data_IF_598534188343
#
_entry.id   IF_598534188343
#
_cell.length_a   1.000
_cell.length_b   1.000
_cell.length_c   1.000
_cell.angle_alpha   90.00
_cell.angle_beta   90.00
_cell.angle_gamma   90.00
#
_symmetry.space_group_name_H-M   'P 1'
#
loop_
_entity.id
_entity.type
_entity.pdbx_description
1 polymer ?
2 non-polymer ?
#
# COMPACT_ATOMS: atom_id res chain seq x y z
N UNK A 1 8.92 7.30 -27.54
CA UNK A 1 10.02 7.94 -28.30
C UNK A 1 11.17 6.94 -28.37
N UNK A 2 11.91 6.86 -27.27
CA UNK A 2 13.04 5.93 -27.10
C UNK A 2 12.39 4.60 -26.70
N UNK A 3 11.06 4.61 -26.73
CA UNK A 3 10.25 3.46 -26.36
C UNK A 3 9.19 3.14 -27.40
N UNK A 4 8.95 4.07 -28.31
CA UNK A 4 7.95 3.86 -29.34
C UNK A 4 8.12 2.51 -30.03
N UNK A 5 9.34 2.19 -30.47
CA UNK A 5 9.52 0.91 -31.11
C UNK A 5 9.80 -0.14 -30.02
N UNK A 6 10.14 0.33 -28.81
CA UNK A 6 10.41 -0.53 -27.68
C UNK A 6 9.12 -1.20 -27.21
N UNK A 7 9.04 -2.49 -27.44
CA UNK A 7 7.85 -3.21 -27.14
C UNK A 7 7.60 -3.59 -25.72
N UNK A 8 8.55 -4.18 -25.03
CA UNK A 8 8.21 -4.54 -23.68
C UNK A 8 7.78 -3.39 -22.80
N UNK A 9 7.99 -2.19 -23.32
CA UNK A 9 7.59 -0.98 -22.61
C UNK A 9 6.06 -0.97 -22.65
N UNK A 10 5.55 -1.14 -23.85
CA UNK A 10 4.10 -1.20 -24.05
C UNK A 10 3.55 -2.35 -23.20
N UNK A 11 4.08 -3.54 -23.45
CA UNK A 11 3.70 -4.76 -22.75
C UNK A 11 3.57 -4.57 -21.23
N UNK A 12 4.69 -4.28 -20.58
CA UNK A 12 4.73 -4.13 -19.14
C UNK A 12 4.15 -2.83 -18.61
N UNK A 13 4.03 -1.84 -19.49
CA UNK A 13 3.43 -0.60 -19.10
C UNK A 13 1.94 -0.91 -19.06
N UNK A 14 1.42 -1.47 -20.14
CA UNK A 14 0.01 -1.83 -20.20
C UNK A 14 -0.33 -2.86 -19.13
N UNK A 15 0.60 -3.78 -18.88
CA UNK A 15 0.37 -4.79 -17.86
C UNK A 15 0.21 -4.06 -16.53
N UNK A 16 0.85 -2.90 -16.45
CA UNK A 16 0.81 -2.05 -15.27
C UNK A 16 -0.51 -1.25 -15.22
N UNK A 17 -1.07 -0.89 -16.38
CA UNK A 17 -2.33 -0.13 -16.43
C UNK A 17 -3.53 -1.04 -16.24
N UNK A 18 -3.27 -2.33 -16.06
CA UNK A 18 -4.34 -3.29 -15.86
C UNK A 18 -4.28 -3.89 -14.47
N UNK A 19 -3.07 -4.17 -14.00
CA UNK A 19 -2.91 -4.71 -12.66
C UNK A 19 -3.36 -3.65 -11.68
N UNK A 20 -3.34 -2.41 -12.13
CA UNK A 20 -3.73 -1.30 -11.28
C UNK A 20 -5.13 -0.72 -11.50
N UNK A 21 -5.87 -1.37 -12.40
CA UNK A 21 -7.23 -0.97 -12.66
C UNK A 21 -8.06 -1.83 -11.72
N UNK A 22 -7.55 -3.02 -11.51
CA UNK A 22 -8.17 -3.99 -10.61
C UNK A 22 -7.94 -3.47 -9.19
N UNK A 23 -6.72 -3.00 -8.92
CA UNK A 23 -6.39 -2.50 -7.59
C UNK A 23 -7.40 -1.44 -7.22
N UNK A 24 -7.55 -0.49 -8.16
CA UNK A 24 -8.47 0.64 -8.06
C UNK A 24 -9.94 0.30 -7.87
N UNK A 25 -10.23 -1.00 -7.98
CA UNK A 25 -11.55 -1.56 -7.79
C UNK A 25 -11.45 -2.17 -6.37
N UNK A 26 -10.98 -3.41 -6.30
CA UNK A 26 -10.83 -4.09 -5.03
C UNK A 26 -10.40 -3.27 -3.82
N UNK A 27 -9.60 -2.24 -4.01
CA UNK A 27 -9.18 -1.60 -2.79
C UNK A 27 -10.00 -0.52 -2.16
N UNK A 28 -10.29 0.56 -2.87
CA UNK A 28 -11.08 1.56 -2.15
C UNK A 28 -12.53 1.13 -1.84
N UNK A 29 -13.15 0.31 -2.68
CA UNK A 29 -14.53 -0.09 -2.40
C UNK A 29 -14.71 -1.41 -1.66
N UNK A 30 -13.64 -1.88 -1.02
CA UNK A 30 -13.72 -3.12 -0.26
C UNK A 30 -14.73 -2.90 0.90
N UNK A 31 -14.47 -1.91 1.76
CA UNK A 31 -15.34 -1.60 2.90
C UNK A 31 -16.79 -1.64 2.47
N UNK A 32 -17.07 -0.79 1.50
CA UNK A 32 -18.38 -0.64 0.94
C UNK A 32 -18.99 -1.99 0.60
N UNK A 33 -18.40 -2.73 -0.35
CA UNK A 33 -18.94 -4.06 -0.72
C UNK A 33 -19.12 -4.98 0.46
N UNK A 34 -18.09 -5.07 1.32
CA UNK A 34 -18.20 -5.89 2.51
C UNK A 34 -19.48 -5.51 3.24
N UNK A 35 -19.34 -4.46 4.06
CA UNK A 35 -20.41 -3.91 4.87
C UNK A 35 -21.74 -3.63 4.16
N UNK A 36 -21.73 -3.13 2.93
CA UNK A 36 -23.02 -2.89 2.26
C UNK A 36 -23.54 -4.11 1.54
N UNK A 37 -22.97 -4.45 0.40
CA UNK A 37 -23.44 -5.63 -0.31
C UNK A 37 -23.55 -6.85 0.62
N UNK A 38 -22.62 -6.99 1.57
CA UNK A 38 -22.66 -8.16 2.45
C UNK A 38 -23.19 -7.88 3.81
N UNK A 39 -23.23 -6.60 4.19
CA UNK A 39 -23.74 -6.24 5.50
C UNK A 39 -22.88 -6.94 6.54
N UNK A 40 -21.78 -6.34 6.91
CA UNK A 40 -20.91 -7.00 7.84
C UNK A 40 -20.49 -6.24 9.06
N UNK A 41 -20.51 -6.96 10.19
CA UNK A 41 -20.17 -6.43 11.51
C UNK A 41 -19.06 -5.38 11.55
N UNK A 42 -19.42 -4.24 12.13
CA UNK A 42 -18.52 -3.10 12.29
C UNK A 42 -17.28 -3.51 13.04
N UNK A 43 -17.26 -4.74 13.55
CA UNK A 43 -16.11 -5.21 14.29
C UNK A 43 -15.53 -6.44 13.64
N UNK A 44 -16.28 -7.03 12.72
CA UNK A 44 -15.85 -8.24 12.03
C UNK A 44 -15.24 -7.92 10.70
N UNK A 45 -15.15 -6.65 10.37
CA UNK A 45 -14.50 -6.30 9.13
C UNK A 45 -13.08 -6.22 9.65
N UNK A 46 -12.97 -6.23 10.97
CA UNK A 46 -11.68 -6.18 11.64
C UNK A 46 -10.97 -7.50 11.61
N UNK A 47 -11.75 -8.58 11.71
CA UNK A 47 -11.19 -9.92 11.70
C UNK A 47 -10.86 -10.33 10.27
N UNK A 48 -11.05 -9.39 9.36
CA UNK A 48 -10.79 -9.61 7.95
C UNK A 48 -9.55 -8.82 7.55
N UNK A 49 -9.61 -7.51 7.77
CA UNK A 49 -8.50 -6.62 7.48
C UNK A 49 -7.38 -7.09 8.36
N UNK A 50 -7.76 -7.90 9.35
CA UNK A 50 -6.83 -8.49 10.32
C UNK A 50 -6.06 -9.67 9.72
N UNK A 51 -6.80 -10.63 9.18
CA UNK A 51 -6.20 -11.80 8.56
C UNK A 51 -5.48 -11.33 7.30
N UNK A 52 -5.91 -10.17 6.80
CA UNK A 52 -5.32 -9.53 5.62
C UNK A 52 -3.84 -9.24 5.98
N UNK A 53 -3.61 -8.55 7.10
CA UNK A 53 -2.24 -8.26 7.48
C UNK A 53 -1.45 -9.48 7.95
N UNK A 54 -2.09 -10.43 8.62
CA UNK A 54 -1.33 -11.60 9.06
C UNK A 54 -0.74 -12.39 7.89
N UNK A 55 -1.31 -12.26 6.70
CA UNK A 55 -0.77 -13.04 5.59
C UNK A 55 0.18 -12.30 4.69
N UNK A 56 -0.09 -11.02 4.51
CA UNK A 56 0.74 -10.19 3.66
C UNK A 56 2.10 -10.14 4.33
N UNK A 57 2.15 -10.75 5.50
CA UNK A 57 3.37 -10.78 6.25
C UNK A 57 4.00 -12.16 6.15
N UNK A 58 3.20 -13.13 5.71
CA UNK A 58 3.69 -14.49 5.53
C UNK A 58 4.06 -14.63 4.08
N UNK A 59 3.69 -13.63 3.30
CA UNK A 59 3.97 -13.68 1.88
C UNK A 59 4.96 -12.62 1.40
N UNK A 60 4.82 -11.38 1.89
CA UNK A 60 5.74 -10.35 1.48
C UNK A 60 7.13 -10.96 1.56
N UNK A 61 7.36 -11.83 2.56
CA UNK A 61 8.66 -12.49 2.72
C UNK A 61 8.90 -13.56 1.65
N UNK A 62 8.30 -14.74 1.83
CA UNK A 62 8.44 -15.85 0.89
C UNK A 62 8.42 -15.42 -0.57
N UNK A 63 7.88 -14.24 -0.81
CA UNK A 63 7.80 -13.73 -2.15
C UNK A 63 9.11 -13.11 -2.55
N UNK A 64 10.05 -13.04 -1.62
CA UNK A 64 11.34 -12.48 -1.96
C UNK A 64 12.08 -13.67 -2.53
N UNK A 65 12.06 -14.74 -1.75
CA UNK A 65 12.75 -15.95 -2.11
C UNK A 65 12.36 -16.38 -3.53
N UNK A 66 11.23 -15.88 -4.01
CA UNK A 66 10.80 -16.18 -5.35
C UNK A 66 11.23 -15.07 -6.28
N UNK A 67 10.70 -13.87 -6.01
CA UNK A 67 10.97 -12.67 -6.82
C UNK A 67 12.38 -12.56 -7.35
N UNK A 68 13.33 -13.25 -6.74
CA UNK A 68 14.68 -13.16 -7.22
C UNK A 68 15.35 -14.47 -7.48
N UNK A 69 15.20 -15.41 -6.57
CA UNK A 69 15.79 -16.70 -6.82
C UNK A 69 15.08 -17.23 -8.08
N UNK A 70 14.16 -16.43 -8.61
CA UNK A 70 13.40 -16.86 -9.77
C UNK A 70 13.74 -16.00 -10.99
N UNK A 71 14.20 -14.79 -10.70
CA UNK A 71 14.63 -13.85 -11.73
C UNK A 71 13.70 -13.44 -12.83
N UNK A 72 13.99 -13.93 -14.03
CA UNK A 72 13.21 -13.55 -15.21
C UNK A 72 12.07 -14.45 -15.66
N UNK A 73 11.85 -15.53 -14.94
CA UNK A 73 10.75 -16.42 -15.30
C UNK A 73 9.50 -15.76 -14.69
N UNK A 74 8.44 -15.61 -15.48
CA UNK A 74 7.21 -14.98 -14.99
C UNK A 74 6.47 -15.86 -14.02
N UNK A 75 6.83 -17.14 -14.03
CA UNK A 75 6.22 -18.15 -13.16
C UNK A 75 5.36 -17.57 -12.03
N UNK A 76 5.98 -17.36 -10.88
CA UNK A 76 5.32 -16.81 -9.70
C UNK A 76 4.24 -15.80 -10.07
N UNK A 77 4.69 -14.78 -10.77
CA UNK A 77 3.84 -13.71 -11.22
C UNK A 77 2.73 -14.18 -12.16
N UNK A 78 2.72 -15.46 -12.44
CA UNK A 78 1.70 -16.00 -13.31
C UNK A 78 0.60 -16.66 -12.48
N UNK A 79 0.92 -16.93 -11.21
CA UNK A 79 -0.02 -17.52 -10.29
C UNK A 79 -0.90 -16.36 -9.93
N UNK A 80 -0.22 -15.26 -9.63
CA UNK A 80 -0.82 -13.99 -9.25
C UNK A 80 -1.92 -13.64 -10.21
N UNK A 81 -1.60 -13.69 -11.49
CA UNK A 81 -2.54 -13.36 -12.54
C UNK A 81 -3.69 -14.35 -12.67
N UNK A 82 -3.38 -15.63 -12.80
CA UNK A 82 -4.40 -16.65 -12.93
C UNK A 82 -5.38 -16.59 -11.77
N UNK A 83 -4.84 -16.27 -10.60
CA UNK A 83 -5.62 -16.17 -9.36
C UNK A 83 -6.55 -14.96 -9.49
N UNK A 84 -6.20 -14.08 -10.42
CA UNK A 84 -6.97 -12.89 -10.64
C UNK A 84 -7.81 -12.96 -11.86
N UNK A 85 -8.05 -14.19 -12.30
CA UNK A 85 -8.91 -14.42 -13.44
C UNK A 85 -10.19 -14.79 -12.70
N UNK A 86 -10.05 -15.16 -11.43
CA UNK A 86 -11.18 -15.61 -10.64
C UNK A 86 -11.71 -14.58 -9.64
N UNK A 87 -11.19 -13.35 -9.73
CA UNK A 87 -11.61 -12.24 -8.87
C UNK A 87 -13.12 -12.41 -8.65
N UNK A 88 -13.85 -12.51 -9.76
CA UNK A 88 -15.30 -12.69 -9.75
C UNK A 88 -15.69 -13.95 -8.96
N UNK A 89 -15.71 -15.13 -9.63
CA UNK A 89 -16.08 -16.36 -8.93
C UNK A 89 -15.75 -16.27 -7.47
N UNK A 90 -14.55 -15.81 -7.16
CA UNK A 90 -14.15 -15.71 -5.78
C UNK A 90 -15.02 -14.86 -4.86
N UNK A 91 -15.10 -13.57 -5.09
CA UNK A 91 -15.90 -12.77 -4.18
C UNK A 91 -17.35 -13.17 -4.27
N UNK A 92 -17.83 -13.15 -5.50
CA UNK A 92 -19.22 -13.48 -5.81
C UNK A 92 -19.63 -14.85 -5.27
N UNK A 93 -18.90 -15.87 -5.68
CA UNK A 93 -19.20 -17.25 -5.30
C UNK A 93 -18.49 -17.90 -4.16
N UNK A 94 -17.61 -17.21 -3.45
CA UNK A 94 -16.88 -17.93 -2.42
C UNK A 94 -16.53 -17.11 -1.18
N UNK A 95 -15.89 -15.99 -1.46
CA UNK A 95 -15.47 -15.06 -0.46
C UNK A 95 -16.71 -14.48 0.20
N UNK A 96 -17.54 -13.86 -0.63
CA UNK A 96 -18.80 -13.27 -0.18
C UNK A 96 -19.61 -14.22 0.70
N UNK A 97 -19.95 -15.42 0.18
CA UNK A 97 -20.72 -16.48 0.87
C UNK A 97 -20.05 -16.92 2.14
N UNK A 98 -18.84 -17.42 2.02
CA UNK A 98 -18.14 -17.88 3.18
C UNK A 98 -18.37 -16.88 4.30
N UNK A 99 -17.85 -15.67 4.18
CA UNK A 99 -18.09 -14.70 5.24
C UNK A 99 -19.52 -14.75 5.71
N UNK A 100 -20.35 -14.15 4.86
CA UNK A 100 -21.78 -13.97 5.03
C UNK A 100 -22.59 -15.16 5.43
N UNK A 101 -22.28 -16.34 4.89
CA UNK A 101 -23.04 -17.49 5.32
C UNK A 101 -22.47 -17.71 6.71
N UNK A 102 -22.26 -16.57 7.36
CA UNK A 102 -21.79 -16.44 8.74
C UNK A 102 -20.96 -17.57 9.33
N UNK A 103 -19.93 -17.96 8.62
CA UNK A 103 -18.98 -18.93 9.07
C UNK A 103 -17.96 -17.82 8.75
N UNK A 104 -17.43 -17.06 9.70
CA UNK A 104 -16.58 -15.99 9.16
C UNK A 104 -15.09 -16.02 9.39
N UNK A 105 -14.67 -16.67 10.47
CA UNK A 105 -13.25 -16.78 10.69
C UNK A 105 -12.87 -17.76 9.59
N UNK A 106 -13.56 -18.89 9.55
CA UNK A 106 -13.28 -19.91 8.55
C UNK A 106 -13.77 -19.49 7.19
N UNK A 107 -13.59 -18.21 6.86
CA UNK A 107 -14.02 -17.67 5.58
C UNK A 107 -13.12 -16.52 5.13
N UNK A 108 -12.40 -15.96 6.09
CA UNK A 108 -11.49 -14.87 5.82
C UNK A 108 -10.18 -15.61 5.65
N UNK A 109 -9.86 -16.42 6.66
CA UNK A 109 -8.66 -17.25 6.62
C UNK A 109 -8.68 -17.84 5.22
N UNK A 110 -9.70 -18.66 4.97
CA UNK A 110 -9.85 -19.29 3.67
C UNK A 110 -10.42 -18.31 2.66
N UNK A 111 -9.83 -17.11 2.61
CA UNK A 111 -10.31 -16.13 1.67
C UNK A 111 -9.38 -14.96 1.69
N UNK A 112 -8.31 -15.09 2.45
CA UNK A 112 -7.35 -14.00 2.53
C UNK A 112 -6.04 -14.43 1.92
N UNK A 113 -6.22 -14.93 0.71
CA UNK A 113 -5.13 -15.40 -0.10
C UNK A 113 -5.32 -14.77 -1.44
N UNK A 114 -6.53 -14.25 -1.70
CA UNK A 114 -6.64 -13.52 -2.95
C UNK A 114 -6.25 -12.08 -2.49
N UNK A 115 -5.72 -12.01 -1.27
CA UNK A 115 -5.22 -10.77 -0.71
C UNK A 115 -3.70 -10.87 -0.90
N UNK A 116 -3.26 -12.09 -1.17
CA UNK A 116 -1.86 -12.43 -1.40
C UNK A 116 -1.41 -11.83 -2.71
N UNK A 117 -2.29 -11.88 -3.72
CA UNK A 117 -2.04 -11.35 -5.05
C UNK A 117 -2.44 -9.89 -5.06
N UNK A 118 -1.97 -9.19 -4.05
CA UNK A 118 -2.30 -7.82 -3.90
C UNK A 118 -1.38 -7.24 -2.84
N UNK A 119 -1.44 -7.83 -1.67
CA UNK A 119 -0.62 -7.36 -0.57
C UNK A 119 0.84 -7.64 -0.82
N UNK A 120 1.14 -8.88 -1.13
CA UNK A 120 2.52 -9.24 -1.38
C UNK A 120 2.71 -9.64 -2.82
N UNK A 121 1.85 -9.12 -3.70
CA UNK A 121 1.96 -9.46 -5.11
C UNK A 121 2.08 -8.18 -5.89
N UNK A 122 1.44 -7.13 -5.37
CA UNK A 122 1.44 -5.79 -5.97
C UNK A 122 2.85 -5.30 -6.05
N UNK A 123 3.62 -5.52 -4.97
CA UNK A 123 4.99 -5.05 -5.04
C UNK A 123 5.72 -6.05 -5.96
N UNK A 124 5.50 -7.34 -5.69
CA UNK A 124 6.09 -8.44 -6.44
C UNK A 124 5.99 -8.20 -7.95
N UNK A 125 4.84 -7.67 -8.39
CA UNK A 125 4.61 -7.35 -9.81
C UNK A 125 5.60 -6.27 -10.22
N UNK A 126 5.58 -5.21 -9.42
CA UNK A 126 6.42 -4.05 -9.58
C UNK A 126 7.93 -4.33 -9.66
N UNK A 127 8.37 -5.45 -9.08
CA UNK A 127 9.79 -5.84 -9.13
C UNK A 127 10.00 -6.34 -10.55
N UNK A 128 9.52 -7.55 -10.78
CA UNK A 128 9.62 -8.17 -12.09
C UNK A 128 9.59 -7.11 -13.18
N UNK A 129 8.62 -6.20 -13.12
CA UNK A 129 8.55 -5.17 -14.16
C UNK A 129 9.79 -4.28 -14.28
N UNK A 130 10.54 -4.06 -13.21
CA UNK A 130 11.74 -3.23 -13.37
C UNK A 130 12.89 -4.08 -13.95
N UNK A 131 12.91 -5.38 -13.62
CA UNK A 131 13.95 -6.29 -14.10
C UNK A 131 13.87 -6.38 -15.62
N UNK A 132 12.80 -5.80 -16.13
CA UNK A 132 12.57 -5.77 -17.55
C UNK A 132 13.05 -4.41 -18.02
N UNK A 133 12.74 -3.36 -17.25
CA UNK A 133 13.16 -1.98 -17.55
C UNK A 133 14.65 -2.02 -17.85
N UNK A 134 15.34 -2.86 -17.09
CA UNK A 134 16.76 -3.06 -17.24
C UNK A 134 16.98 -3.64 -18.63
N UNK A 135 16.87 -4.97 -18.73
CA UNK A 135 17.05 -5.70 -19.97
C UNK A 135 16.46 -5.05 -21.20
N UNK A 136 15.39 -4.28 -21.04
CA UNK A 136 14.75 -3.67 -22.22
C UNK A 136 14.89 -2.17 -22.39
N UNK A 137 15.46 -1.50 -21.39
CA UNK A 137 15.73 -0.05 -21.35
C UNK A 137 14.61 0.95 -21.01
N UNK A 138 13.63 0.58 -20.21
CA UNK A 138 12.69 1.60 -19.93
C UNK A 138 13.03 2.31 -18.68
N UNK A 139 12.56 3.52 -18.61
CA UNK A 139 12.72 4.29 -17.38
C UNK A 139 11.57 3.70 -16.60
N UNK A 140 11.77 2.54 -16.02
CA UNK A 140 10.74 1.87 -15.22
C UNK A 140 9.72 2.88 -14.73
N UNK A 141 10.21 3.97 -14.13
CA UNK A 141 9.33 5.02 -13.66
C UNK A 141 8.54 5.74 -14.76
N UNK A 142 8.66 5.26 -16.00
CA UNK A 142 7.97 5.84 -17.13
C UNK A 142 6.88 4.88 -17.50
N UNK A 143 7.00 3.65 -17.01
CA UNK A 143 5.99 2.67 -17.30
C UNK A 143 5.17 2.42 -16.03
N UNK A 144 5.66 2.89 -14.88
CA UNK A 144 4.94 2.69 -13.62
C UNK A 144 3.99 3.85 -13.45
N UNK A 145 4.34 4.96 -14.07
CA UNK A 145 3.51 6.14 -14.06
C UNK A 145 2.79 5.90 -15.37
N UNK A 146 2.11 4.76 -15.40
CA UNK A 146 1.39 4.29 -16.56
C UNK A 146 0.26 3.57 -15.87
N UNK A 147 0.64 2.86 -14.82
CA UNK A 147 -0.32 2.12 -14.02
C UNK A 147 -0.85 3.05 -12.94
N UNK A 148 -0.58 4.34 -13.10
CA UNK A 148 -1.05 5.32 -12.14
C UNK A 148 -2.33 5.94 -12.68
N UNK A 149 -2.46 5.94 -13.99
CA UNK A 149 -3.65 6.48 -14.61
C UNK A 149 -4.72 5.40 -14.48
N UNK A 150 -4.28 4.15 -14.45
CA UNK A 150 -5.19 3.03 -14.33
C UNK A 150 -5.90 2.96 -12.99
N UNK A 151 -5.24 3.46 -11.96
CA UNK A 151 -5.83 3.44 -10.64
C UNK A 151 -6.54 4.75 -10.40
N UNK A 152 -6.39 5.69 -11.32
CA UNK A 152 -7.06 6.97 -11.22
C UNK A 152 -8.41 6.71 -11.91
N UNK A 153 -8.33 6.20 -13.13
CA UNK A 153 -9.54 5.89 -13.87
C UNK A 153 -10.22 4.74 -13.17
N UNK A 154 -9.41 3.89 -12.54
CA UNK A 154 -9.95 2.76 -11.81
C UNK A 154 -11.04 3.26 -10.87
N UNK A 155 -10.64 3.99 -9.82
CA UNK A 155 -11.58 4.52 -8.84
C UNK A 155 -12.80 5.12 -9.53
N UNK A 156 -12.59 6.21 -10.25
CA UNK A 156 -13.69 6.87 -10.95
C UNK A 156 -14.65 5.87 -11.58
N UNK A 157 -14.22 5.26 -12.67
CA UNK A 157 -15.04 4.29 -13.36
C UNK A 157 -15.78 3.35 -12.43
N UNK A 158 -14.99 2.54 -11.72
CA UNK A 158 -15.47 1.54 -10.78
C UNK A 158 -16.56 2.01 -9.85
N UNK A 159 -16.30 3.13 -9.17
CA UNK A 159 -17.29 3.66 -8.24
C UNK A 159 -18.63 3.81 -8.92
N UNK A 160 -18.64 4.68 -9.93
CA UNK A 160 -19.83 4.95 -10.72
C UNK A 160 -20.44 3.63 -11.14
N UNK A 161 -19.59 2.72 -11.59
CA UNK A 161 -20.05 1.40 -12.01
C UNK A 161 -20.65 0.71 -10.79
N UNK A 162 -19.84 0.61 -9.73
CA UNK A 162 -20.21 -0.06 -8.48
C UNK A 162 -21.64 0.18 -8.05
N UNK A 163 -22.03 1.45 -8.00
CA UNK A 163 -23.39 1.80 -7.59
C UNK A 163 -24.36 1.03 -8.45
N UNK A 164 -24.35 1.39 -9.73
CA UNK A 164 -25.21 0.79 -10.73
C UNK A 164 -25.39 -0.71 -10.56
N UNK A 165 -24.34 -1.36 -10.06
CA UNK A 165 -24.36 -2.78 -9.83
C UNK A 165 -23.02 -3.16 -9.24
N UNK A 166 -23.00 -3.72 -8.05
CA UNK A 166 -21.70 -4.08 -7.51
C UNK A 166 -21.09 -5.20 -8.39
N UNK A 167 -21.92 -6.15 -8.81
CA UNK A 167 -21.50 -7.28 -9.63
C UNK A 167 -20.76 -6.96 -10.92
N UNK A 168 -21.33 -6.09 -11.75
CA UNK A 168 -20.70 -5.73 -13.01
C UNK A 168 -19.35 -4.97 -12.75
N UNK A 169 -18.48 -5.59 -11.95
CA UNK A 169 -17.16 -5.06 -11.58
C UNK A 169 -16.23 -6.26 -11.44
N UNK A 170 -16.59 -7.13 -10.51
CA UNK A 170 -15.78 -8.30 -10.30
C UNK A 170 -15.70 -9.05 -11.61
N UNK A 171 -16.59 -8.70 -12.52
CA UNK A 171 -16.58 -9.33 -13.81
C UNK A 171 -15.78 -8.50 -14.75
N UNK A 172 -15.76 -7.21 -14.48
CA UNK A 172 -14.97 -6.35 -15.31
C UNK A 172 -13.51 -6.53 -14.85
N UNK A 173 -13.28 -6.38 -13.56
CA UNK A 173 -11.93 -6.52 -13.04
C UNK A 173 -11.32 -7.89 -13.30
N UNK A 174 -12.17 -8.90 -13.49
CA UNK A 174 -11.67 -10.26 -13.71
C UNK A 174 -11.40 -10.59 -15.17
N UNK A 175 -11.55 -9.60 -16.03
CA UNK A 175 -11.32 -9.81 -17.42
C UNK A 175 -10.72 -8.50 -17.84
N UNK A 176 -11.56 -7.45 -17.83
CA UNK A 176 -11.15 -6.11 -18.21
C UNK A 176 -9.76 -6.02 -17.62
N UNK A 177 -9.56 -6.48 -16.40
CA UNK A 177 -8.19 -6.40 -15.98
C UNK A 177 -7.50 -7.76 -15.93
N UNK A 178 -8.23 -8.85 -16.11
CA UNK A 178 -7.50 -10.11 -16.06
C UNK A 178 -6.98 -10.71 -17.33
N UNK A 179 -7.88 -11.22 -18.15
CA UNK A 179 -7.49 -11.88 -19.38
C UNK A 179 -6.39 -11.09 -20.12
N UNK A 180 -6.26 -9.80 -19.84
CA UNK A 180 -5.24 -8.99 -20.48
C UNK A 180 -4.03 -8.96 -19.61
N UNK A 181 -4.20 -8.48 -18.37
CA UNK A 181 -3.11 -8.44 -17.41
C UNK A 181 -2.60 -9.87 -17.18
N UNK A 182 -2.82 -10.74 -18.17
CA UNK A 182 -2.37 -12.13 -18.16
C UNK A 182 -1.95 -12.45 -19.59
N UNK A 183 -2.79 -12.04 -20.52
CA UNK A 183 -2.48 -12.27 -21.90
C UNK A 183 -1.26 -11.45 -22.25
N UNK A 184 -0.89 -10.54 -21.36
CA UNK A 184 0.28 -9.71 -21.63
C UNK A 184 1.53 -10.52 -21.32
N UNK A 185 1.51 -11.79 -21.72
CA UNK A 185 2.64 -12.61 -21.51
C UNK A 185 3.16 -13.33 -22.66
N UNK A 186 2.32 -14.09 -23.33
CA UNK A 186 2.86 -14.78 -24.48
C UNK A 186 3.93 -13.86 -25.25
N UNK A 187 3.86 -12.52 -25.15
CA UNK A 187 4.84 -11.61 -25.79
C UNK A 187 5.75 -11.01 -24.67
N UNK A 188 6.90 -11.61 -24.41
CA UNK A 188 7.72 -11.15 -23.30
C UNK A 188 9.23 -11.34 -23.53
N UNK A 189 10.00 -11.38 -22.44
CA UNK A 189 11.44 -11.60 -22.54
C UNK A 189 11.99 -12.51 -21.46
N UNK A 190 13.23 -12.93 -21.70
CA UNK A 190 13.98 -13.84 -20.82
C UNK A 190 15.50 -13.64 -21.00
N UNK A 191 15.92 -13.65 -22.26
CA UNK A 191 17.31 -13.48 -22.72
C UNK A 191 18.38 -13.11 -21.70
N UNK A 192 19.35 -14.03 -21.45
CA UNK A 192 20.42 -13.75 -20.49
C UNK A 192 21.48 -12.74 -21.00
N UNK A 193 21.03 -11.76 -21.81
CA UNK A 193 21.90 -10.70 -22.35
C UNK A 193 21.42 -9.34 -21.80
N UNK A 194 22.06 -8.26 -22.22
CA UNK A 194 21.70 -6.92 -21.76
C UNK A 194 21.88 -6.80 -20.26
N UNK A 195 22.67 -7.72 -19.72
CA UNK A 195 22.98 -7.77 -18.31
C UNK A 195 24.46 -8.12 -18.39
N UNK A 196 24.78 -9.38 -18.11
CA UNK A 196 26.15 -9.86 -18.22
C UNK A 196 26.03 -11.20 -18.93
N UNK A 197 27.10 -11.62 -19.62
CA UNK A 197 27.07 -12.89 -20.33
C UNK A 197 26.90 -14.01 -19.31
N UNK A 198 27.44 -13.81 -18.11
CA UNK A 198 27.34 -14.81 -17.04
C UNK A 198 26.37 -14.37 -15.96
N UNK A 199 26.90 -13.68 -14.96
CA UNK A 199 26.10 -13.18 -13.85
C UNK A 199 26.76 -12.00 -13.13
N UNK A 200 27.46 -11.15 -13.88
CA UNK A 200 28.13 -9.98 -13.30
C UNK A 200 27.11 -8.92 -12.87
N UNK A 201 25.92 -8.97 -13.48
CA UNK A 201 24.79 -8.07 -13.20
C UNK A 201 23.48 -8.80 -13.56
N UNK A 202 22.46 -8.07 -14.00
CA UNK A 202 21.21 -8.72 -14.37
C UNK A 202 19.99 -8.50 -13.46
N UNK A 203 20.22 -8.31 -12.17
CA UNK A 203 19.15 -8.08 -11.20
C UNK A 203 19.70 -7.71 -9.82
N UNK A 204 19.79 -6.42 -9.55
CA UNK A 204 20.32 -5.89 -8.28
C UNK A 204 19.99 -6.82 -7.12
N UNK A 205 20.90 -6.89 -6.14
CA UNK A 205 20.72 -7.75 -4.99
C UNK A 205 20.92 -7.07 -3.64
N UNK A 206 20.93 -7.88 -2.59
CA UNK A 206 21.13 -7.40 -1.23
C UNK A 206 21.20 -8.53 -0.23
N UNK A 207 21.19 -8.15 1.04
CA UNK A 207 21.25 -9.12 2.10
C UNK A 207 20.48 -8.75 3.38
N UNK A 208 19.99 -9.81 4.02
CA UNK A 208 19.25 -9.77 5.28
C UNK A 208 19.69 -10.99 6.11
N UNK A 209 20.57 -10.74 7.08
CA UNK A 209 21.10 -11.77 7.96
C UNK A 209 20.48 -11.69 9.32
N UNK A 210 20.94 -12.57 10.19
CA UNK A 210 20.44 -12.59 11.52
C UNK A 210 21.20 -11.52 12.31
N UNK A 211 22.53 -11.57 12.25
CA UNK A 211 23.35 -10.61 12.98
C UNK A 211 22.93 -9.21 12.58
N UNK A 212 22.70 -9.00 11.28
CA UNK A 212 22.25 -7.70 10.79
C UNK A 212 21.11 -7.27 11.69
N UNK A 213 20.11 -8.13 11.72
CA UNK A 213 18.93 -7.95 12.54
C UNK A 213 19.40 -7.74 13.96
N UNK A 214 20.08 -8.74 14.50
CA UNK A 214 20.56 -8.65 15.85
C UNK A 214 21.40 -7.40 16.06
N UNK A 215 21.90 -6.80 14.98
CA UNK A 215 22.69 -5.58 15.11
C UNK A 215 21.72 -4.42 15.28
N UNK A 216 20.76 -4.31 14.36
CA UNK A 216 19.77 -3.24 14.43
C UNK A 216 19.17 -3.32 15.82
N UNK A 217 18.77 -4.54 16.18
CA UNK A 217 18.18 -4.81 17.48
C UNK A 217 19.03 -4.19 18.57
N UNK A 218 20.33 -4.08 18.30
CA UNK A 218 21.23 -3.49 19.26
C UNK A 218 21.02 -1.97 19.21
N UNK A 219 20.74 -1.48 18.00
CA UNK A 219 20.51 -0.04 17.76
C UNK A 219 19.19 0.52 18.27
N UNK A 220 19.26 1.65 19.00
CA UNK A 220 18.11 2.35 19.56
C UNK A 220 17.42 3.13 18.47
N UNK A 221 18.21 3.90 17.73
CA UNK A 221 17.66 4.68 16.64
C UNK A 221 16.83 3.77 15.72
N UNK A 222 16.98 2.44 15.86
CA UNK A 222 16.18 1.47 15.10
C UNK A 222 14.85 1.39 15.82
N UNK A 223 14.96 1.28 17.14
CA UNK A 223 13.82 1.20 18.05
C UNK A 223 12.90 2.42 17.99
N UNK A 224 13.48 3.62 17.94
CA UNK A 224 12.72 4.87 17.94
C UNK A 224 11.97 5.13 16.64
N UNK A 225 12.40 4.41 15.61
CA UNK A 225 11.76 4.45 14.32
C UNK A 225 10.71 3.34 14.39
N UNK A 226 11.01 2.29 15.17
CA UNK A 226 10.08 1.17 15.40
C UNK A 226 8.94 1.74 16.29
N UNK A 227 9.18 2.91 16.88
CA UNK A 227 8.20 3.56 17.72
C UNK A 227 7.26 4.33 16.80
N UNK A 228 7.86 5.20 16.01
CA UNK A 228 7.08 5.96 15.06
C UNK A 228 6.39 5.01 14.11
N UNK A 229 7.08 3.96 13.71
CA UNK A 229 6.49 3.03 12.75
C UNK A 229 5.27 2.30 13.28
N UNK A 230 5.37 1.75 14.48
CA UNK A 230 4.24 1.04 15.05
C UNK A 230 3.20 2.03 15.61
N UNK A 231 3.70 3.13 16.18
CA UNK A 231 2.85 4.13 16.77
C UNK A 231 1.99 4.94 15.82
N UNK A 232 2.60 5.87 15.10
CA UNK A 232 1.89 6.74 14.15
C UNK A 232 1.31 6.01 12.95
N UNK A 233 2.12 5.19 12.29
CA UNK A 233 1.63 4.47 11.13
C UNK A 233 0.60 3.39 11.42
N UNK A 234 1.04 2.16 11.71
CA UNK A 234 0.10 1.07 11.98
C UNK A 234 -1.26 1.61 12.38
N UNK A 235 -1.22 2.52 13.34
CA UNK A 235 -2.42 3.18 13.84
C UNK A 235 -3.20 3.93 12.75
N UNK A 236 -2.51 4.72 11.95
CA UNK A 236 -3.14 5.46 10.86
C UNK A 236 -3.64 4.45 9.83
N UNK A 237 -2.80 3.45 9.59
CA UNK A 237 -3.08 2.36 8.65
C UNK A 237 -4.48 1.79 8.85
N UNK A 238 -4.79 1.40 10.08
CA UNK A 238 -6.10 0.84 10.37
C UNK A 238 -7.16 1.92 10.34
N UNK A 239 -6.76 3.16 10.63
CA UNK A 239 -7.71 4.26 10.61
C UNK A 239 -8.42 4.19 9.27
N UNK A 240 -7.63 3.96 8.23
CA UNK A 240 -8.18 3.89 6.91
C UNK A 240 -8.97 2.63 6.56
N UNK A 241 -8.72 1.51 7.25
CA UNK A 241 -9.45 0.27 6.98
C UNK A 241 -10.91 0.58 6.69
N UNK A 242 -11.57 0.97 7.79
CA UNK A 242 -12.98 1.29 7.87
C UNK A 242 -13.41 2.64 7.36
N UNK A 243 -12.61 3.66 7.60
CA UNK A 243 -12.92 5.03 7.18
C UNK A 243 -13.88 5.25 5.98
N UNK A 244 -13.86 4.38 4.97
CA UNK A 244 -14.72 4.53 3.79
C UNK A 244 -16.24 4.55 4.00
N UNK A 245 -16.72 3.83 5.01
CA UNK A 245 -18.14 3.79 5.27
C UNK A 245 -18.49 4.93 6.20
N UNK A 246 -17.51 5.35 6.96
CA UNK A 246 -17.71 6.48 7.84
C UNK A 246 -17.84 7.65 6.87
N UNK A 247 -17.30 7.49 5.66
CA UNK A 247 -17.38 8.55 4.64
C UNK A 247 -18.78 8.58 4.07
N UNK A 248 -19.15 7.48 3.44
CA UNK A 248 -20.44 7.33 2.81
C UNK A 248 -21.61 7.73 3.71
N UNK A 249 -21.41 7.83 5.01
CA UNK A 249 -22.53 8.19 5.85
C UNK A 249 -22.88 9.68 5.68
N UNK A 250 -21.88 10.55 5.65
CA UNK A 250 -22.13 11.98 5.50
C UNK A 250 -22.74 12.41 4.15
N UNK A 251 -23.32 11.45 3.43
CA UNK A 251 -23.91 11.73 2.13
C UNK A 251 -25.34 11.31 1.88
N UNK A 252 -25.93 11.99 0.92
CA UNK A 252 -27.31 11.79 0.46
C UNK A 252 -27.63 10.32 0.36
N UNK A 253 -27.42 9.80 -0.83
CA UNK A 253 -27.65 8.41 -1.07
C UNK A 253 -26.33 7.84 -0.65
N UNK A 254 -26.35 6.62 -0.12
CA UNK A 254 -25.09 6.00 0.19
C UNK A 254 -24.54 5.74 -1.21
N UNK A 255 -25.47 5.43 -2.12
CA UNK A 255 -25.14 5.14 -3.51
C UNK A 255 -24.82 6.41 -4.32
N UNK A 256 -24.20 7.36 -3.63
CA UNK A 256 -23.78 8.62 -4.19
C UNK A 256 -22.62 9.00 -3.29
N UNK A 257 -22.65 8.44 -2.08
CA UNK A 257 -21.60 8.65 -1.09
C UNK A 257 -20.41 7.79 -1.47
N UNK A 258 -20.65 6.93 -2.45
CA UNK A 258 -19.61 6.05 -2.95
C UNK A 258 -18.94 6.92 -3.99
N UNK A 259 -19.57 7.01 -5.16
CA UNK A 259 -19.02 7.80 -6.25
C UNK A 259 -18.09 8.93 -5.76
N UNK A 260 -18.62 9.84 -4.95
CA UNK A 260 -17.83 10.95 -4.41
C UNK A 260 -16.50 10.47 -3.94
N UNK A 261 -16.57 9.37 -3.17
CA UNK A 261 -15.38 8.73 -2.62
C UNK A 261 -14.46 8.35 -3.77
N UNK A 262 -15.01 7.65 -4.77
CA UNK A 262 -14.22 7.24 -5.93
C UNK A 262 -13.55 8.41 -6.60
N UNK A 263 -14.18 9.57 -6.46
CA UNK A 263 -13.73 10.84 -7.01
C UNK A 263 -12.58 11.41 -6.18
N UNK A 264 -12.80 11.50 -4.87
CA UNK A 264 -11.76 12.05 -3.98
C UNK A 264 -10.48 11.26 -4.18
N UNK A 265 -10.62 9.97 -4.50
CA UNK A 265 -9.45 9.15 -4.70
C UNK A 265 -8.88 9.40 -6.10
N UNK A 266 -9.72 9.49 -7.13
CA UNK A 266 -9.20 9.76 -8.47
C UNK A 266 -8.42 11.07 -8.51
N UNK A 267 -8.89 12.05 -7.75
CA UNK A 267 -8.22 13.33 -7.70
C UNK A 267 -6.92 13.28 -6.92
N UNK A 268 -6.73 12.15 -6.25
CA UNK A 268 -5.54 11.95 -5.46
C UNK A 268 -4.31 11.95 -6.34
N UNK A 269 -4.33 11.15 -7.38
CA UNK A 269 -3.18 11.10 -8.28
C UNK A 269 -2.96 12.54 -8.66
N UNK A 270 -4.02 13.10 -9.21
CA UNK A 270 -4.06 14.47 -9.66
C UNK A 270 -3.65 15.47 -8.61
N UNK A 271 -3.24 14.96 -7.46
CA UNK A 271 -2.78 15.80 -6.38
C UNK A 271 -1.40 15.29 -6.05
N UNK A 272 -1.39 14.11 -5.45
CA UNK A 272 -0.17 13.41 -5.04
C UNK A 272 0.89 13.40 -6.12
N UNK A 273 0.47 13.30 -7.38
CA UNK A 273 1.42 13.31 -8.48
C UNK A 273 2.18 14.63 -8.36
N UNK A 274 1.45 15.73 -8.33
CA UNK A 274 2.06 17.03 -8.21
C UNK A 274 2.89 17.11 -6.95
N UNK A 275 2.25 16.88 -5.81
CA UNK A 275 2.92 16.90 -4.50
C UNK A 275 4.27 16.19 -4.65
N UNK A 276 4.21 14.97 -5.17
CA UNK A 276 5.40 14.14 -5.36
C UNK A 276 6.50 14.87 -6.09
N UNK A 277 6.14 15.75 -7.02
CA UNK A 277 7.15 16.49 -7.74
C UNK A 277 8.09 17.22 -6.80
N UNK A 278 7.60 18.29 -6.21
CA UNK A 278 8.38 19.10 -5.27
C UNK A 278 9.04 18.25 -4.19
N UNK A 279 8.17 17.55 -3.46
CA UNK A 279 8.49 16.64 -2.34
C UNK A 279 9.97 16.45 -2.05
N UNK A 280 10.64 15.62 -2.85
CA UNK A 280 12.06 15.41 -2.59
C UNK A 280 12.62 16.75 -2.17
N UNK A 281 12.91 17.57 -3.17
CA UNK A 281 13.41 18.91 -2.96
C UNK A 281 13.16 19.29 -1.50
N UNK A 282 11.90 19.47 -1.21
CA UNK A 282 11.42 19.85 0.11
C UNK A 282 11.97 18.95 1.19
N UNK A 283 11.69 17.66 1.06
CA UNK A 283 12.15 16.66 2.01
C UNK A 283 13.61 16.86 2.37
N UNK A 284 14.39 17.05 1.33
CA UNK A 284 15.82 17.21 1.43
C UNK A 284 16.31 18.56 1.94
N UNK A 285 15.37 19.46 2.20
CA UNK A 285 15.73 20.76 2.74
C UNK A 285 15.18 20.76 4.15
N UNK A 286 14.01 20.16 4.30
CA UNK A 286 13.30 20.05 5.57
C UNK A 286 13.98 19.02 6.48
N UNK A 287 14.58 18.02 5.86
CA UNK A 287 15.27 17.00 6.62
C UNK A 287 14.44 15.89 7.20
N UNK A 288 14.44 14.75 6.50
CA UNK A 288 13.70 13.54 6.89
C UNK A 288 12.87 13.53 8.18
N UNK A 289 13.53 13.30 9.31
CA UNK A 289 12.87 13.29 10.62
C UNK A 289 11.70 14.27 10.68
N UNK A 290 12.03 15.52 10.36
CA UNK A 290 11.10 16.63 10.32
C UNK A 290 9.93 16.31 9.43
N UNK A 291 10.21 15.88 8.21
CA UNK A 291 9.15 15.53 7.27
C UNK A 291 8.34 14.28 7.70
N UNK A 292 8.91 13.48 8.62
CA UNK A 292 8.20 12.28 9.11
C UNK A 292 7.27 12.74 10.19
N UNK A 293 7.66 13.82 10.84
CA UNK A 293 6.80 14.39 11.86
C UNK A 293 5.71 15.11 11.08
N UNK A 294 6.12 15.82 10.02
CA UNK A 294 5.18 16.55 9.19
C UNK A 294 4.03 15.60 8.86
N UNK A 295 4.38 14.36 8.50
CA UNK A 295 3.36 13.34 8.18
C UNK A 295 2.47 12.88 9.37
N UNK A 296 3.04 12.76 10.57
CA UNK A 296 2.27 12.37 11.75
C UNK A 296 1.31 13.50 12.15
N UNK A 297 1.79 14.73 12.04
CA UNK A 297 1.02 15.92 12.36
C UNK A 297 -0.26 15.99 11.53
N UNK A 298 -0.21 15.37 10.37
CA UNK A 298 -1.34 15.38 9.48
C UNK A 298 -2.12 14.13 9.78
N UNK A 299 -1.49 12.98 9.51
CA UNK A 299 -2.09 11.68 9.82
C UNK A 299 -2.97 11.95 11.02
N UNK A 300 -2.29 12.43 12.08
CA UNK A 300 -2.88 12.75 13.37
C UNK A 300 -4.10 13.67 13.27
N UNK A 301 -3.94 14.83 12.64
CA UNK A 301 -5.05 15.76 12.49
C UNK A 301 -6.24 15.09 11.81
N UNK A 302 -5.97 14.32 10.77
CA UNK A 302 -7.06 13.65 10.07
C UNK A 302 -7.87 12.73 11.02
N UNK A 303 -7.20 11.99 11.90
CA UNK A 303 -7.91 11.09 12.84
C UNK A 303 -8.83 11.89 13.77
N UNK A 304 -8.22 12.82 14.50
CA UNK A 304 -8.93 13.70 15.43
C UNK A 304 -10.00 14.49 14.67
N UNK A 305 -9.56 15.06 13.54
CA UNK A 305 -10.41 15.84 12.66
C UNK A 305 -11.67 15.07 12.41
N UNK A 306 -11.52 13.86 11.85
CA UNK A 306 -12.63 12.94 11.56
C UNK A 306 -13.54 12.67 12.79
N UNK A 307 -12.93 12.60 13.97
CA UNK A 307 -13.66 12.36 15.21
C UNK A 307 -14.62 13.51 15.55
N UNK A 308 -14.50 14.60 14.79
CA UNK A 308 -15.32 15.80 14.99
C UNK A 308 -16.12 16.22 13.74
N UNK A 309 -16.32 15.29 12.81
CA UNK A 309 -17.06 15.57 11.56
C UNK A 309 -18.56 15.72 11.78
N UNK A 310 -19.20 16.52 10.95
CA UNK A 310 -20.64 16.76 11.07
C UNK A 310 -21.26 16.75 9.71
N UNK A 311 -20.48 17.18 8.74
CA UNK A 311 -20.94 17.30 7.38
C UNK A 311 -20.17 16.45 6.38
N UNK A 312 -20.52 16.68 5.12
CA UNK A 312 -19.91 16.02 4.00
C UNK A 312 -18.64 16.79 3.62
N UNK A 313 -18.79 18.09 3.41
CA UNK A 313 -17.67 18.92 3.02
C UNK A 313 -16.44 18.68 3.85
N UNK A 314 -16.63 18.57 5.16
CA UNK A 314 -15.49 18.33 6.03
C UNK A 314 -14.81 17.02 5.66
N UNK A 315 -15.63 15.97 5.65
CA UNK A 315 -15.20 14.62 5.36
C UNK A 315 -14.54 14.50 3.97
N UNK A 316 -14.84 15.44 3.07
CA UNK A 316 -14.23 15.40 1.74
C UNK A 316 -13.02 16.31 1.78
N UNK A 317 -12.49 16.48 2.96
CA UNK A 317 -11.33 17.32 3.14
C UNK A 317 -10.40 16.50 3.98
N UNK A 318 -10.98 15.53 4.67
CA UNK A 318 -10.18 14.66 5.48
C UNK A 318 -9.65 13.59 4.52
N UNK A 319 -10.48 13.15 3.58
CA UNK A 319 -10.06 12.13 2.63
C UNK A 319 -9.05 12.68 1.65
N UNK A 320 -8.89 14.00 1.67
CA UNK A 320 -7.95 14.66 0.79
C UNK A 320 -6.65 15.01 1.47
N UNK A 321 -6.60 14.81 2.79
CA UNK A 321 -5.40 15.09 3.55
C UNK A 321 -4.49 13.89 3.44
N UNK A 322 -5.14 12.74 3.45
CA UNK A 322 -4.48 11.45 3.35
C UNK A 322 -3.44 11.51 2.21
N UNK A 323 -3.64 12.46 1.30
CA UNK A 323 -2.79 12.68 0.13
C UNK A 323 -1.50 13.46 0.39
N UNK A 324 -1.62 14.61 1.04
CA UNK A 324 -0.44 15.39 1.35
C UNK A 324 0.47 14.50 2.14
N UNK A 325 -0.09 13.86 3.16
CA UNK A 325 0.70 12.96 3.98
C UNK A 325 1.52 11.99 3.15
N UNK A 326 0.92 10.88 2.74
CA UNK A 326 1.64 9.86 1.97
C UNK A 326 2.98 10.30 1.38
N UNK A 327 2.99 11.17 0.36
CA UNK A 327 4.28 11.60 -0.18
C UNK A 327 5.36 11.77 0.90
N UNK A 328 5.14 12.74 1.79
CA UNK A 328 6.03 13.06 2.90
C UNK A 328 6.33 11.89 3.83
N UNK A 329 5.72 10.75 3.56
CA UNK A 329 5.91 9.59 4.40
C UNK A 329 6.87 8.58 3.82
N UNK A 330 6.42 7.88 2.79
CA UNK A 330 7.28 6.89 2.15
C UNK A 330 8.56 7.56 1.69
N UNK A 331 8.41 8.73 1.09
CA UNK A 331 9.53 9.49 0.59
C UNK A 331 10.35 9.96 1.79
N UNK A 332 9.66 10.18 2.91
CA UNK A 332 10.34 10.59 4.13
C UNK A 332 11.07 9.41 4.77
N UNK A 333 10.35 8.30 4.96
CA UNK A 333 10.89 7.07 5.52
C UNK A 333 12.14 6.75 4.74
N UNK A 334 12.05 6.89 3.43
CA UNK A 334 13.21 6.62 2.63
C UNK A 334 14.40 7.47 3.04
N UNK A 335 14.25 8.78 2.87
CA UNK A 335 15.31 9.73 3.17
C UNK A 335 15.73 9.77 4.62
N UNK A 336 14.95 9.22 5.53
CA UNK A 336 15.39 9.21 6.91
C UNK A 336 16.20 7.94 7.07
N UNK A 337 15.57 6.80 6.75
CA UNK A 337 16.20 5.47 6.82
C UNK A 337 17.62 5.60 6.34
N UNK A 338 17.72 5.99 5.07
CA UNK A 338 19.01 6.16 4.45
C UNK A 338 19.92 7.09 5.24
N UNK A 339 19.50 8.34 5.49
CA UNK A 339 20.30 9.32 6.28
C UNK A 339 20.56 8.87 7.69
N UNK A 340 19.96 7.77 8.08
CA UNK A 340 20.22 7.34 9.43
C UNK A 340 20.80 5.93 9.53
N UNK A 341 20.83 5.15 8.46
CA UNK A 341 21.32 3.75 8.56
C UNK A 341 22.43 3.22 7.62
N UNK A 342 23.01 2.08 8.00
CA UNK A 342 24.05 1.44 7.18
C UNK A 342 23.38 0.82 5.95
N UNK A 343 23.76 1.26 4.76
CA UNK A 343 23.18 0.74 3.53
C UNK A 343 22.98 -0.77 3.58
N UNK A 344 23.96 -1.49 4.13
CA UNK A 344 23.87 -2.94 4.25
C UNK A 344 22.54 -3.27 4.92
N UNK A 345 22.29 -2.59 6.04
CA UNK A 345 21.08 -2.71 6.84
C UNK A 345 19.78 -2.46 6.04
N UNK A 346 19.65 -1.25 5.50
CA UNK A 346 18.48 -0.80 4.71
C UNK A 346 17.50 -1.92 4.34
N UNK A 347 17.97 -2.90 3.58
CA UNK A 347 17.15 -4.05 3.17
C UNK A 347 16.31 -4.59 4.33
N UNK A 348 17.04 -5.04 5.34
CA UNK A 348 16.55 -5.63 6.57
C UNK A 348 15.63 -4.66 7.35
N UNK A 349 16.08 -3.41 7.45
CA UNK A 349 15.34 -2.37 8.15
C UNK A 349 13.87 -2.42 7.72
N UNK A 350 13.63 -2.49 6.41
CA UNK A 350 12.28 -2.55 5.88
C UNK A 350 11.60 -3.83 6.30
N UNK A 351 12.06 -4.98 5.83
CA UNK A 351 11.39 -6.21 6.25
C UNK A 351 11.13 -6.28 7.76
N UNK A 352 12.17 -6.06 8.56
CA UNK A 352 12.04 -6.16 10.02
C UNK A 352 11.10 -5.16 10.70
N UNK A 353 11.29 -3.88 10.39
CA UNK A 353 10.47 -2.86 11.01
C UNK A 353 9.17 -2.57 10.23
N UNK A 354 9.30 -2.33 8.94
CA UNK A 354 8.15 -2.00 8.09
C UNK A 354 7.27 -3.15 7.58
N UNK A 355 7.65 -4.40 7.85
CA UNK A 355 6.83 -5.52 7.40
C UNK A 355 6.51 -6.45 8.55
N UNK A 356 7.52 -6.93 9.26
CA UNK A 356 7.21 -7.84 10.34
C UNK A 356 6.53 -7.16 11.53
N UNK A 357 7.02 -5.97 11.91
CA UNK A 357 6.43 -5.28 13.05
C UNK A 357 5.10 -4.58 12.88
N UNK A 358 4.96 -3.80 11.81
CA UNK A 358 3.72 -3.06 11.55
C UNK A 358 2.55 -3.97 11.21
N UNK A 359 2.77 -4.95 10.34
CA UNK A 359 1.73 -5.91 9.95
C UNK A 359 1.30 -6.70 11.16
N UNK A 360 2.21 -6.76 12.12
CA UNK A 360 1.99 -7.44 13.38
C UNK A 360 1.14 -6.50 14.24
N UNK A 361 1.65 -5.28 14.43
CA UNK A 361 0.96 -4.26 15.21
C UNK A 361 -0.41 -3.99 14.64
N UNK A 362 -0.68 -4.56 13.47
CA UNK A 362 -1.94 -4.39 12.79
C UNK A 362 -2.81 -5.63 12.84
N UNK A 363 -2.21 -6.80 13.01
CA UNK A 363 -2.99 -8.03 13.09
C UNK A 363 -3.84 -7.87 14.36
N UNK A 364 -3.28 -7.18 15.34
CA UNK A 364 -3.92 -6.94 16.62
C UNK A 364 -4.80 -5.70 16.62
N UNK A 365 -4.22 -4.56 16.27
CA UNK A 365 -4.89 -3.26 16.25
C UNK A 365 -6.25 -3.17 15.53
N UNK A 366 -6.33 -3.68 14.30
CA UNK A 366 -7.54 -3.64 13.50
C UNK A 366 -8.65 -4.54 14.02
N UNK A 367 -8.35 -5.29 15.08
CA UNK A 367 -9.37 -6.12 15.72
C UNK A 367 -9.97 -5.22 16.81
N UNK A 368 -9.13 -4.64 17.67
CA UNK A 368 -9.66 -3.76 18.72
C UNK A 368 -10.08 -2.41 18.15
N UNK A 369 -9.98 -2.28 16.83
CA UNK A 369 -10.39 -1.06 16.13
C UNK A 369 -11.86 -1.28 15.79
N UNK A 370 -12.16 -2.49 15.30
CA UNK A 370 -13.50 -2.91 14.95
C UNK A 370 -14.26 -3.20 16.25
N UNK A 371 -13.60 -3.89 17.16
CA UNK A 371 -14.19 -4.19 18.47
C UNK A 371 -14.41 -2.83 19.15
N UNK A 372 -13.75 -1.80 18.64
CA UNK A 372 -13.88 -0.48 19.21
C UNK A 372 -14.95 0.35 18.52
N UNK A 373 -15.11 0.19 17.21
CA UNK A 373 -16.13 0.95 16.49
C UNK A 373 -17.51 0.45 16.86
N UNK A 374 -17.55 -0.56 17.72
CA UNK A 374 -18.82 -1.10 18.12
C UNK A 374 -19.22 -0.41 19.41
N UNK A 375 -18.44 -0.72 20.43
CA UNK A 375 -18.62 -0.21 21.78
C UNK A 375 -18.61 1.33 21.79
N UNK A 376 -18.11 1.94 20.73
CA UNK A 376 -18.06 3.39 20.73
C UNK A 376 -18.22 3.99 19.33
N UNK A 377 -18.64 3.17 18.37
CA UNK A 377 -18.81 3.69 17.03
C UNK A 377 -17.51 4.27 16.52
N UNK A 378 -17.59 4.87 15.34
CA UNK A 378 -16.40 5.44 14.75
C UNK A 378 -15.83 6.56 15.55
N UNK A 379 -16.33 7.77 15.29
CA UNK A 379 -15.89 9.00 15.91
C UNK A 379 -15.36 8.88 17.32
N UNK A 380 -15.83 7.90 18.10
CA UNK A 380 -15.33 7.72 19.44
C UNK A 380 -13.96 7.05 19.36
N UNK A 381 -13.95 5.92 18.64
CA UNK A 381 -12.75 5.15 18.38
C UNK A 381 -11.68 6.06 17.78
N UNK A 382 -12.12 6.99 16.94
CA UNK A 382 -11.25 7.95 16.26
C UNK A 382 -10.52 8.85 17.23
N UNK A 383 -11.16 9.13 18.37
CA UNK A 383 -10.56 9.98 19.38
C UNK A 383 -9.42 9.21 20.04
N UNK A 384 -9.67 7.94 20.26
CA UNK A 384 -8.68 7.04 20.84
C UNK A 384 -7.46 7.03 19.94
N UNK A 385 -7.62 6.47 18.76
CA UNK A 385 -6.51 6.38 17.82
C UNK A 385 -5.90 7.74 17.52
N UNK A 386 -6.76 8.76 17.40
CA UNK A 386 -6.30 10.11 17.11
C UNK A 386 -5.26 10.58 18.09
N UNK A 387 -5.56 10.35 19.36
CA UNK A 387 -4.68 10.73 20.45
C UNK A 387 -3.44 9.85 20.50
N UNK A 388 -3.65 8.54 20.54
CA UNK A 388 -2.53 7.61 20.59
C UNK A 388 -1.56 7.92 19.46
N UNK A 389 -2.11 8.39 18.34
CA UNK A 389 -1.29 8.70 17.18
C UNK A 389 -0.56 10.01 17.38
N UNK A 390 -1.28 11.05 17.81
CA UNK A 390 -0.64 12.35 18.06
C UNK A 390 0.30 12.24 19.26
N UNK A 391 -0.10 11.48 20.27
CA UNK A 391 0.76 11.34 21.42
C UNK A 391 2.13 10.92 20.90
N UNK A 392 2.18 9.70 20.38
CA UNK A 392 3.42 9.15 19.84
C UNK A 392 4.18 10.17 19.01
N UNK A 393 3.47 10.93 18.20
CA UNK A 393 4.08 11.93 17.33
C UNK A 393 4.92 12.97 18.12
N UNK A 394 4.41 13.44 19.25
CA UNK A 394 5.13 14.41 20.06
C UNK A 394 6.32 13.68 20.63
N UNK A 395 6.08 12.45 21.03
CA UNK A 395 7.14 11.63 21.57
C UNK A 395 8.30 11.45 20.59
N UNK A 396 8.02 11.66 19.31
CA UNK A 396 9.06 11.52 18.29
C UNK A 396 9.75 12.85 17.93
N UNK A 397 9.15 13.98 18.28
CA UNK A 397 9.84 15.23 18.03
C UNK A 397 11.00 15.13 19.00
N UNK A 398 11.08 13.98 19.65
CA UNK A 398 12.13 13.72 20.61
C UNK A 398 12.97 12.54 20.20
N UNK A 399 12.37 11.35 20.14
CA UNK A 399 13.11 10.18 19.79
C UNK A 399 13.78 10.08 18.42
N UNK A 400 13.03 10.21 17.32
CA UNK A 400 13.66 10.11 15.99
C UNK A 400 14.96 10.90 15.92
N UNK A 401 15.96 10.36 15.24
CA UNK A 401 17.26 11.01 15.11
C UNK A 401 17.18 12.34 14.38
N UNK A 402 17.47 13.42 15.09
CA UNK A 402 17.40 14.75 14.50
C UNK A 402 18.16 14.86 13.19
N UNK A 403 18.32 16.09 12.65
CA UNK A 403 19.04 16.38 11.40
C UNK A 403 20.59 16.21 11.38
N UNK A 404 21.08 15.02 11.72
CA UNK A 404 22.52 14.73 11.73
C UNK A 404 23.35 15.32 12.87
N UNK A 405 23.11 14.91 14.14
CA UNK A 405 23.81 15.38 15.35
C UNK A 405 25.30 14.99 15.58
N UNK A 406 25.75 13.85 15.05
CA UNK A 406 27.16 13.43 15.21
C UNK A 406 27.80 13.09 13.87
N UNK A 407 27.23 13.69 12.82
CA UNK A 407 27.70 13.56 11.45
C UNK A 407 26.66 14.26 10.55
N UNK A 408 27.12 15.20 9.73
CA UNK A 408 26.22 15.96 8.85
C UNK A 408 26.59 15.75 7.37
N UNK A 409 27.72 15.08 7.13
CA UNK A 409 28.21 14.83 5.77
C UNK A 409 28.81 13.42 5.66
N UNK A 410 28.84 12.71 6.79
CA UNK A 410 29.42 11.37 6.88
C UNK A 410 28.34 10.38 7.28
N UNK A 411 27.24 10.94 7.76
CA UNK A 411 26.06 10.19 8.19
C UNK A 411 24.83 11.04 7.74
N UNK A 412 25.03 11.97 6.80
CA UNK A 412 23.91 12.78 6.29
C UNK A 412 24.13 13.17 4.82
N UNK A 413 25.36 13.55 4.51
CA UNK A 413 25.72 13.93 3.14
C UNK A 413 26.62 12.83 2.52
N UNK A 414 26.96 11.81 3.32
CA UNK A 414 27.81 10.71 2.85
C UNK A 414 27.15 9.84 1.78
N UNK A 415 25.93 9.36 2.06
CA UNK A 415 25.22 8.52 1.12
C UNK A 415 24.90 9.39 -0.11
N UNK A 416 24.60 10.66 0.14
CA UNK A 416 24.27 11.62 -0.93
C UNK A 416 25.42 11.71 -1.98
N UNK A 417 26.67 11.70 -1.53
CA UNK A 417 27.83 11.77 -2.42
C UNK A 417 29.05 11.08 -1.83
X LIG B 1 1.50 8.76 -9.35
X LIG C 1 -10.59 -3.97 -14.27
X LIG D 1 7.31 -9.91 7.30
X LIG E 1 8.94 3.18 4.23
X LIG F 1 -0.49 0.36 16.21
#
# INVERSE_FOLDING_TARGET
MYYLKNTNFWMFGLFFFFYFFIMGAYFPFFPIWLHDINHISKSDTGIIFAAISLFSLLFQPLFGLLSDKLGLRKYLLWIITGMLVMFAPFFIFIFGPLLQYNILVGSIVGGIYLGFCFNAGAPAVEAFIEKVSRRSNFEFGRARMFGCVGWALGASIVGIMFTINNQFVFWLGSGCALILAVLLFFAKTDAPSSATVANAVGANHSAFSLKLALELFRQPKLWFLSLYVIGVSCTYDVFDQQFANFFTSFFATGEQGTRVFGYVTTMGELLNASIMFFAPLIINRIGGKNALLLAGTIMSVRIIGSSFATSALEVVILKTLHMFEVPFLLVGCFKYITSQFEVRFSATIYLVCFCFFKQLAMIFMSVLAGNMYESIGFQGAYLVLGLVALGFTLISVFTLSGPGPLSLLRRQVNEVA
HG HG
HG HG
HG HG
HG HG
HG HG
#
